data_IF_622852387441
#
_entry.id   IF_622852387441
#
_cell.length_a   1.000
_cell.length_b   1.000
_cell.length_c   1.000
_cell.angle_alpha   90.00
_cell.angle_beta   90.00
_cell.angle_gamma   90.00
#
_symmetry.space_group_name_H-M   'P 1'
#
loop_
_entity.id
_entity.type
_entity.pdbx_description
1 polymer ?
#
# COMPACT_ATOMS: atom_id res chain seq x y z
N UNK A 1 9.70 -2.61 2.33
CA UNK A 1 9.25 -2.47 1.07
C UNK A 1 10.60 -3.17 0.37
N UNK A 2 10.77 -4.81 0.38
CA UNK A 2 12.17 -5.57 0.03
C UNK A 2 12.12 -6.23 -1.57
N UNK A 3 12.67 -5.62 -2.47
CA UNK A 3 12.53 -6.32 -3.39
C UNK A 3 13.70 -7.27 -4.01
N UNK A 4 13.33 -8.40 -4.37
CA UNK A 4 14.46 -9.59 -4.78
C UNK A 4 14.32 -9.34 -6.09
N UNK A 5 16.06 -9.18 -6.26
CA UNK A 5 16.14 -9.49 -7.74
C UNK A 5 17.11 -11.19 -7.98
N UNK A 6 17.12 -12.01 -9.17
CA UNK A 6 17.59 -12.58 -9.43
C UNK A 6 18.95 -11.73 -10.15
N UNK A 7 19.99 -13.04 -10.73
CA UNK A 7 20.95 -12.81 -11.31
C UNK A 7 20.46 -12.28 -13.03
N UNK A 8 19.43 -12.88 -13.44
CA UNK A 8 19.33 -13.23 -14.86
C UNK A 8 18.19 -12.27 -15.22
N UNK A 9 17.58 -11.44 -14.18
CA UNK A 9 16.29 -10.75 -14.41
C UNK A 9 16.94 -9.09 -14.94
N UNK A 10 15.70 -8.42 -15.65
CA UNK A 10 16.15 -6.91 -16.02
C UNK A 10 15.66 -6.23 -14.64
N UNK A 11 16.05 -5.09 -14.45
CA UNK A 11 16.06 -4.37 -13.42
C UNK A 11 14.75 -3.37 -13.28
N UNK A 12 13.54 -4.50 -13.94
CA UNK A 12 12.26 -4.17 -13.63
C UNK A 12 11.55 -3.81 -12.52
N UNK A 13 12.08 -4.99 -11.37
CA UNK A 13 11.50 -4.93 -10.31
C UNK A 13 11.59 -3.74 -9.46
N UNK A 14 12.85 -3.31 -10.00
CA UNK A 14 14.20 -2.41 -9.01
C UNK A 14 13.62 -1.47 -9.75
N UNK A 15 13.27 -1.17 -10.66
CA UNK A 15 12.98 0.25 -11.51
C UNK A 15 11.43 0.58 -10.96
N UNK A 16 10.27 -0.34 -10.81
CA UNK A 16 8.82 -0.47 -10.52
C UNK A 16 8.91 0.06 -9.29
N UNK A 17 10.16 -0.62 -7.78
CA UNK A 17 9.92 -0.26 -6.64
C UNK A 17 10.41 1.45 -6.36
N UNK A 18 11.38 1.81 -7.37
CA UNK A 18 12.03 3.08 -7.13
C UNK A 18 10.90 4.13 -7.98
N UNK A 19 9.92 4.41 -8.50
CA UNK A 19 9.30 4.78 -9.54
C UNK A 19 7.85 4.96 -8.21
N UNK A 20 7.33 4.22 -7.89
CA UNK A 20 6.36 3.53 -6.86
C UNK A 20 6.53 4.48 -5.32
N UNK A 21 8.33 4.16 -4.82
CA UNK A 21 8.84 4.85 -3.57
C UNK A 21 8.71 6.49 -4.23
N UNK A 22 8.54 7.15 -4.92
CA UNK A 22 8.60 8.14 -5.76
C UNK A 22 7.42 8.80 -5.80
N UNK A 23 6.21 8.23 -6.27
CA UNK A 23 5.18 8.42 -6.38
C UNK A 23 4.62 8.41 -4.69
N UNK A 24 4.74 7.98 -3.97
CA UNK A 24 3.80 7.29 -2.76
C UNK A 24 4.64 8.57 -2.03
N UNK A 25 5.76 9.35 -2.21
CA UNK A 25 6.36 10.38 -1.49
C UNK A 25 5.74 11.62 -2.16
N UNK A 26 5.59 11.94 -3.27
CA UNK A 26 5.15 13.46 -4.27
C UNK A 26 3.68 13.26 -3.56
N UNK A 27 2.62 12.35 -4.16
CA UNK A 27 1.30 12.33 -3.63
C UNK A 27 0.77 12.25 -2.47
N UNK A 28 1.24 11.13 -1.99
CA UNK A 28 0.46 10.69 -0.51
C UNK A 28 1.69 10.59 0.60
N UNK A 29 2.80 11.99 0.30
CA UNK A 29 3.65 12.17 1.27
C UNK A 29 3.95 10.75 2.45
N UNK A 30 4.32 9.87 1.95
CA UNK A 30 4.61 8.61 2.64
C UNK A 30 6.50 8.27 2.41
N UNK A 31 6.86 7.67 2.75
CA UNK A 31 8.26 7.76 2.68
C UNK A 31 8.47 5.97 2.83
N UNK A 32 8.94 5.63 2.32
CA UNK A 32 8.93 3.86 2.33
C UNK A 32 10.75 3.52 1.68
N UNK A 33 11.10 2.90 2.87
CA UNK A 33 12.34 2.33 3.02
C UNK A 33 12.60 1.26 1.67
N UNK A 34 13.53 1.55 0.66
CA UNK A 34 13.15 -0.02 -0.32
C UNK A 34 14.80 -0.80 0.06
N UNK A 35 14.54 -1.87 0.13
CA UNK A 35 15.18 -3.22 0.48
C UNK A 35 15.80 -3.88 -0.44
N UNK A 36 16.81 -4.21 -0.86
CA UNK A 36 17.24 -4.78 -1.86
C UNK A 36 18.21 -6.09 -1.77
N UNK A 37 17.59 -6.97 -1.83
CA UNK A 37 18.38 -8.36 -1.88
C UNK A 37 18.61 -8.80 -3.03
N UNK A 38 19.58 -9.36 -3.65
CA UNK A 38 20.50 -10.20 -4.36
C UNK A 38 20.76 -11.33 -4.02
N UNK A 39 19.58 -12.13 -4.42
CA UNK A 39 20.26 -13.61 -4.28
C UNK A 39 21.34 -13.97 -5.38
N UNK A 40 22.46 -13.58 -5.09
CA UNK A 40 23.28 -14.15 -5.69
C UNK A 40 23.94 -15.61 -5.68
N UNK A 41 23.45 -16.43 -4.71
CA UNK A 41 24.12 -17.59 -4.00
C UNK A 41 23.20 -18.38 -3.26
N UNK A 42 21.87 -18.66 -4.05
CA UNK A 42 21.12 -19.40 -3.66
C UNK A 42 19.72 -20.06 -4.66
N UNK A 43 20.26 -20.91 -5.42
CA UNK A 43 19.50 -21.60 -6.42
C UNK A 43 18.37 -22.42 -5.41
N UNK A 44 17.14 -21.16 -4.96
CA UNK A 44 16.02 -21.76 -4.40
C UNK A 44 15.06 -22.66 -5.26
N UNK A 45 14.63 -23.16 -5.23
CA UNK A 45 13.99 -23.94 -6.73
C UNK A 45 12.45 -23.61 -6.08
N UNK A 46 11.75 -23.00 -5.34
CA UNK A 46 10.98 -22.21 -4.67
C UNK A 46 10.68 -20.92 -4.92
N UNK A 47 11.90 -20.17 -5.49
CA UNK A 47 11.67 -18.59 -5.62
C UNK A 47 11.57 -18.38 -6.75
N UNK A 48 10.14 -18.19 -7.82
CA UNK A 48 9.88 -18.39 -9.16
C UNK A 48 10.12 -16.85 -9.76
N UNK A 49 11.28 -16.36 -9.46
CA UNK A 49 12.09 -15.34 -10.34
C UNK A 49 11.93 -13.90 -9.06
N UNK A 50 12.27 -12.97 -9.89
CA UNK A 50 11.75 -11.34 -8.86
C UNK A 50 10.95 -11.08 -8.61
N UNK A 51 10.83 -10.51 -7.25
CA UNK A 51 9.79 -9.90 -6.60
C UNK A 51 9.38 -8.49 -5.90
N UNK A 52 8.38 -8.10 -5.50
CA UNK A 52 8.54 -7.12 -4.66
C UNK A 52 7.20 -7.42 -3.81
N UNK A 53 8.30 -7.46 -2.22
CA UNK A 53 7.00 -7.84 -0.71
C UNK A 53 7.40 -6.53 -0.26
N UNK A 54 6.12 -6.11 0.07
CA UNK A 54 5.51 -5.20 0.63
C UNK A 54 4.25 -5.54 2.04
N UNK A 55 5.04 -5.60 3.14
CA UNK A 55 4.85 -6.04 4.60
C UNK A 55 4.65 -7.56 3.95
N UNK A 56 3.31 -8.00 4.82
CA UNK A 56 2.75 -9.80 4.21
C UNK A 56 2.50 -9.71 2.61
N UNK A 57 2.89 -8.73 1.78
CA UNK A 57 2.46 -9.23 0.64
C UNK A 57 3.53 -9.32 -0.47
N UNK A 58 3.46 -10.25 -1.44
CA UNK A 58 4.49 -10.74 -2.49
C UNK A 58 3.91 -10.37 -3.81
N UNK A 59 4.80 -9.61 -4.86
CA UNK A 59 4.00 -9.04 -5.82
C UNK A 59 5.45 -10.13 -6.85
N UNK A 60 4.49 -10.88 -7.99
CA UNK A 60 6.36 -11.40 -8.25
C UNK A 60 6.18 -10.39 -9.81
N UNK A 61 7.29 -10.41 -10.26
CA UNK A 61 7.48 -9.30 -11.29
C UNK A 61 7.63 -10.33 -12.35
N UNK A 62 6.76 -10.10 -13.52
CA UNK A 62 7.41 -11.10 -14.87
C UNK A 62 8.54 -9.70 -15.78
N UNK A 63 9.94 -10.38 -16.03
CA UNK A 63 10.83 -9.75 -16.36
C UNK A 63 10.33 -9.11 -18.02
N UNK A 64 9.39 -10.32 -18.58
CA UNK A 64 9.14 -9.89 -19.58
C UNK A 64 8.16 -9.12 -19.53
N UNK A 65 7.46 -8.42 -18.94
CA UNK A 65 6.41 -7.92 -18.59
C UNK A 65 6.82 -6.45 -19.38
N UNK A 66 5.95 -6.06 -20.17
CA UNK A 66 5.94 -5.06 -21.52
C UNK A 66 5.12 -3.68 -20.34
N UNK A 67 4.15 -3.50 -19.52
CA UNK A 67 3.64 -2.60 -19.03
C UNK A 67 4.74 -2.27 -17.53
N UNK A 68 4.94 -1.85 -17.20
CA UNK A 68 5.71 -1.58 -15.92
C UNK A 68 5.14 -0.51 -15.40
N UNK A 69 4.23 0.23 -15.74
CA UNK A 69 3.64 1.00 -14.92
C UNK A 69 2.24 0.63 -14.20
N UNK A 70 1.44 -0.42 -14.50
CA UNK A 70 0.55 -1.14 -14.33
C UNK A 70 1.04 -1.95 -12.69
N UNK A 71 2.37 -2.44 -12.77
CA UNK A 71 3.57 -2.97 -11.32
C UNK A 71 3.59 -2.03 -10.65
N UNK A 72 3.88 -1.00 -10.95
CA UNK A 72 4.47 0.38 -10.20
C UNK A 72 2.92 0.80 -9.18
N UNK A 73 1.46 0.96 -10.21
CA UNK A 73 0.04 1.30 -9.48
C UNK A 73 0.22 0.07 -8.90
N UNK A 74 0.22 -0.93 -8.63
CA UNK A 74 0.32 -2.10 -7.95
C UNK A 74 0.96 -2.25 -6.75
N UNK A 75 2.16 -1.69 -6.70
CA UNK A 75 3.28 -1.47 -5.79
C UNK A 75 2.68 -0.83 -4.81
N UNK A 76 2.14 0.92 -4.95
CA UNK A 76 1.31 2.01 -4.71
C UNK A 76 0.48 2.15 -3.48
N UNK A 77 -0.56 0.69 -4.84
CA UNK A 77 -2.09 0.30 -3.76
C UNK A 77 -1.61 -0.27 -2.42
N UNK A 78 -0.70 -1.47 -2.75
CA UNK A 78 -0.02 -2.20 -1.71
C UNK A 78 0.72 -1.58 -0.86
N UNK A 79 1.28 -0.81 -1.15
CA UNK A 79 1.49 -0.13 0.07
C UNK A 79 0.88 0.77 0.83
N UNK A 80 -0.36 1.63 0.16
CA UNK A 80 -1.64 2.01 0.68
C UNK A 80 -2.31 1.64 1.59
N UNK A 81 -2.80 0.15 0.93
CA UNK A 81 -3.50 -0.74 1.90
C UNK A 81 -2.47 -1.26 2.80
N UNK A 82 -1.56 -1.89 2.85
CA UNK A 82 -0.27 -1.86 4.36
C UNK A 82 -0.57 -0.92 4.98
N UNK A 83 -0.62 0.84 5.07
CA UNK A 83 -0.46 1.76 5.98
C UNK A 83 -1.59 2.24 6.46
N UNK A 84 -2.58 1.48 5.85
CA UNK A 84 -4.43 1.71 5.96
C UNK A 84 -4.82 2.80 5.72
N UNK A 85 -4.07 3.79 4.60
CA UNK A 85 -4.87 4.51 4.09
C UNK A 85 -5.48 4.61 3.10
N UNK A 86 -6.01 3.11 2.45
CA UNK A 86 -6.81 2.68 1.44
C UNK A 86 -8.00 2.17 2.34
N UNK A 87 -8.96 2.24 2.71
CA UNK A 87 -10.40 2.38 3.54
C UNK A 87 -10.79 0.36 2.72
N UNK A 88 -9.96 -0.38 3.27
CA UNK A 88 -11.13 -1.49 2.73
C UNK A 88 -12.30 -1.58 3.34
N UNK A 89 -13.46 -1.81 2.80
CA UNK A 89 -14.95 -1.55 3.55
C UNK A 89 -15.44 -1.73 5.03
N UNK A 90 -14.75 -1.06 5.75
CA UNK A 90 -15.64 -0.66 7.05
C UNK A 90 -17.04 -0.02 6.40
N UNK A 91 -18.15 -0.36 6.59
CA UNK A 91 -19.58 0.08 6.24
C UNK A 91 -19.42 0.58 7.45
N UNK A 92 -19.87 1.95 7.03
CA UNK A 92 -19.94 3.12 8.03
C UNK A 92 -21.19 2.73 8.94
N UNK A 93 -21.01 1.94 10.11
CA UNK A 93 -21.79 1.85 11.13
C UNK A 93 -22.66 3.28 11.36
N UNK A 94 -22.97 4.19 11.43
CA UNK A 94 -23.65 5.44 11.91
C UNK A 94 -24.12 5.15 13.04
N UNK A 95 -23.29 4.94 14.34
CA UNK A 95 -24.35 4.86 15.48
C UNK A 95 -25.02 6.29 15.18
N UNK A 96 -26.37 6.23 15.18
CA UNK A 96 -26.97 7.44 15.33
C UNK A 96 -27.25 7.61 16.78
N UNK A 97 -26.58 7.69 17.65
CA UNK A 97 -26.97 7.80 18.98
C UNK A 97 -28.02 9.16 18.99
N UNK A 98 -29.40 9.28 19.11
CA UNK A 98 -29.94 9.49 19.55
C UNK A 98 -29.97 10.38 20.85
N UNK A 99 -29.45 11.45 21.24
CA UNK A 99 -29.11 12.65 22.39
C UNK A 99 -30.49 13.02 22.46
N UNK A 100 -31.58 12.41 23.22
CA UNK A 100 -32.56 13.38 23.75
C UNK A 100 -31.99 14.78 24.60
N UNK A 101 -32.34 15.78 23.70
CA UNK A 101 -31.82 17.06 24.47
C UNK A 101 -32.70 16.98 24.90
N UNK A 102 -33.36 17.03 26.55
CA UNK A 102 -33.46 17.67 27.40
C UNK A 102 -33.65 19.37 27.17
N UNK A 103 -34.27 20.11 27.37
CA UNK A 103 -34.12 21.51 27.13
C UNK A 103 -33.79 21.74 28.51
N UNK A 104 -32.85 22.71 28.74
CA UNK A 104 -32.74 22.86 30.75
C UNK A 104 -33.06 24.04 30.93
N UNK A 105 -34.09 24.83 30.09
CA UNK A 105 -34.81 26.30 30.72
C UNK A 105 -36.56 25.67 30.53
N UNK A 106 -37.22 25.98 31.19
CA UNK A 106 -39.02 26.45 30.72
C UNK A 106 -38.92 27.60 30.52
N UNK A 107 -39.87 27.77 29.46
CA UNK A 107 -39.95 28.92 28.87
C UNK A 107 -40.79 30.06 30.44
N UNK A 108 -40.35 31.26 30.68
CA UNK A 108 -40.91 32.39 31.45
C UNK A 108 -42.33 32.94 30.91
N UNK A 109 -42.89 32.55 31.49
CA UNK A 109 -44.35 32.58 31.18
C UNK A 109 -44.56 34.06 32.15
N UNK A 110 -44.83 35.34 30.94
CA UNK A 110 -44.76 36.23 32.28
C UNK A 110 -46.44 36.78 31.44
N UNK A 111 -47.51 37.07 32.88
CA UNK A 111 -48.57 37.35 32.76
C UNK A 111 -48.43 38.03 34.10
#
# INVERSE_FOLDING_TARGET
>A
MVVRQSPWDDDVALKAAWEAAKRLKDEYSLRVLVEVVNESLGYSPFHDGPSVSVGPHEIPVDPAMVNVEELIDRIVQTVLEVAGLMTSEEEPKVRVNFIDAIPLNPPLIAA
#
